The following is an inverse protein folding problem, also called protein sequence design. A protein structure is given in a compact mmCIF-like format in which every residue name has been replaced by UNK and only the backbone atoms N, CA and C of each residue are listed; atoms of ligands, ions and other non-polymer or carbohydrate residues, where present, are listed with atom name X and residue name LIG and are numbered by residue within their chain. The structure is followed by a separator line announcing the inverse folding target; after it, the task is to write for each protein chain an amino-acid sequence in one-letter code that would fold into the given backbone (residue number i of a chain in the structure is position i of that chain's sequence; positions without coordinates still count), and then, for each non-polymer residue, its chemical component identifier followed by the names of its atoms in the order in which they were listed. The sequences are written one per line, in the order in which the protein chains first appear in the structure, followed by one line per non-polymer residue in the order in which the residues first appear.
data_IF_353424377394
#
_entry.id   IF_353424377394
#
_cell.length_a   1.000
_cell.length_b   1.000
_cell.length_c   1.000
_cell.angle_alpha   90.00
_cell.angle_beta   90.00
_cell.angle_gamma   90.00
#
_symmetry.space_group_name_H-M   'P 1'
#
loop_
_entity.id
_entity.type
_entity.pdbx_description
1 polymer ?
#
# COMPACT_ATOMS: atom_id res chain seq x y z
N UNK A 1 1.04 -8.91 45.74
CA UNK A 1 1.51 -9.42 44.72
C UNK A 1 0.99 -9.21 43.44
N UNK A 2 0.89 -9.01 42.17
CA UNK A 2 0.63 -9.20 40.50
C UNK A 2 -0.50 -10.29 40.29
N UNK A 3 -1.33 -10.01 39.18
CA UNK A 3 -0.38 -9.78 38.23
C UNK A 3 -1.63 -9.34 37.30
N UNK A 4 -1.25 -8.15 36.51
CA UNK A 4 -1.83 -7.63 34.85
C UNK A 4 -1.91 -8.21 34.02
N UNK A 5 -3.10 -8.33 33.21
CA UNK A 5 -3.55 -8.92 32.08
C UNK A 5 -2.43 -8.53 31.02
N UNK A 6 -1.70 -8.81 30.33
CA UNK A 6 -0.81 -8.93 29.22
C UNK A 6 -1.84 -8.66 27.92
N UNK A 7 -2.46 -8.05 27.31
CA UNK A 7 -3.11 -7.33 26.19
C UNK A 7 -1.93 -7.73 25.25
N UNK A 8 -1.92 -8.65 24.16
CA UNK A 8 -1.21 -9.24 23.24
C UNK A 8 -1.10 -8.43 22.02
N UNK A 9 -0.30 -7.75 21.68
CA UNK A 9 -0.70 -7.01 20.40
C UNK A 9 -0.54 -8.15 18.54
N UNK A 10 -1.93 -7.90 18.11
CA UNK A 10 -2.06 -8.85 16.74
C UNK A 10 -0.91 -8.99 16.38
N UNK A 11 -0.42 -10.20 15.75
CA UNK A 11 0.51 -10.62 14.96
C UNK A 11 -0.10 -10.26 13.92
N UNK A 12 0.83 -9.06 13.20
CA UNK A 12 0.62 -8.48 11.57
C UNK A 12 0.90 -10.02 10.49
N UNK A 13 0.31 -10.07 9.78
CA UNK A 13 0.95 -11.15 8.94
C UNK A 13 1.89 -10.76 8.19
N UNK A 14 2.88 -11.47 8.54
CA UNK A 14 4.18 -11.57 7.70
C UNK A 14 3.83 -11.92 6.24
N UNK A 15 4.37 -11.06 4.60
CA UNK A 15 4.44 -11.70 3.63
C UNK A 15 5.31 -13.15 3.71
N UNK A 16 4.16 -13.90 3.55
CA UNK A 16 4.91 -15.45 2.86
C UNK A 16 4.96 -16.65 4.22
N UNK A 17 4.40 -16.21 5.51
CA UNK A 17 4.33 -17.44 6.22
C UNK A 17 2.99 -18.45 6.03
N UNK A 18 2.63 -19.44 5.55
CA UNK A 18 1.72 -19.86 5.78
C UNK A 18 1.39 -19.99 7.18
N UNK A 19 0.12 -19.45 7.07
CA UNK A 19 -0.65 -19.64 8.66
C UNK A 19 -1.18 -21.63 8.97
N UNK A 20 -0.11 -21.88 9.13
CA UNK A 20 -0.51 -23.65 9.12
C UNK A 20 -2.22 -23.86 9.97
N UNK A 21 -3.29 -23.47 9.27
CA UNK A 21 -4.16 -24.01 10.21
C UNK A 21 -4.79 -25.64 9.70
N UNK A 22 -4.51 -26.23 10.43
CA UNK A 22 -5.25 -27.61 10.62
C UNK A 22 -6.70 -27.53 10.05
N UNK A 23 -6.74 -28.56 9.13
CA UNK A 23 -7.99 -28.92 8.10
C UNK A 23 -9.26 -29.39 9.51
N UNK A 24 -9.84 -29.08 9.05
CA UNK A 24 -11.67 -29.73 8.42
C UNK A 24 -12.49 -29.75 7.66
N UNK A 25 -12.84 -31.17 6.78
CA UNK A 25 -13.33 -31.23 5.42
C UNK A 25 -14.86 -30.65 5.10
N UNK A 26 -15.06 -30.93 4.18
CA UNK A 26 -16.58 -30.74 3.83
C UNK A 26 -16.25 -30.02 1.83
N UNK A 27 -17.39 -30.92 0.80
CA UNK A 27 -16.61 -30.82 -0.49
C UNK A 27 -17.27 -30.28 -1.58
N UNK A 28 -16.59 -30.60 -2.45
CA UNK A 28 -16.41 -30.61 -3.93
C UNK A 28 -17.80 -30.55 -4.78
N UNK A 29 -17.82 -29.79 -5.87
CA UNK A 29 -19.08 -29.36 -7.09
C UNK A 29 -17.67 -28.99 -7.43
N UNK A 30 -17.62 -30.32 -9.03
CA UNK A 30 -16.56 -29.70 -10.17
C UNK A 30 -18.01 -29.52 -11.37
N UNK A 31 -17.08 -28.61 -12.42
CA UNK A 31 -17.50 -28.52 -13.61
C UNK A 31 -17.51 -26.92 -14.26
N UNK A 32 -16.57 -26.69 -15.33
CA UNK A 32 -16.39 -27.53 -16.12
C UNK A 32 -15.33 -26.27 -17.31
N UNK A 33 -14.08 -27.38 -17.18
CA UNK A 33 -13.06 -27.25 -18.19
C UNK A 33 -13.41 -26.12 -19.41
N UNK A 34 -12.84 -25.42 -19.76
CA UNK A 34 -12.22 -25.22 -20.67
C UNK A 34 -10.47 -24.80 -20.93
N UNK A 35 -9.79 -25.65 -21.39
CA UNK A 35 -8.57 -25.22 -21.60
C UNK A 35 -8.08 -24.33 -22.65
N UNK A 36 -7.49 -23.50 -23.10
CA UNK A 36 -6.48 -22.32 -24.57
C UNK A 36 -5.41 -22.88 -23.90
N UNK A 37 -4.33 -23.59 -24.30
CA UNK A 37 -3.06 -23.67 -24.28
C UNK A 37 -2.40 -22.54 -25.00
N UNK A 38 -1.62 -21.84 -24.70
CA UNK A 38 -0.36 -21.53 -25.24
C UNK A 38 0.37 -22.19 -26.71
N UNK A 39 0.12 -21.74 -28.31
CA UNK A 39 1.19 -22.37 -28.50
C UNK A 39 2.62 -20.68 -28.65
N UNK A 40 3.67 -21.15 -28.05
CA UNK A 40 4.65 -20.10 -28.63
C UNK A 40 5.26 -20.08 -29.92
N UNK A 41 5.69 -19.50 -30.17
CA UNK A 41 6.60 -19.60 -31.59
C UNK A 41 7.81 -18.02 -31.39
N UNK A 42 8.80 -18.79 -32.06
CA UNK A 42 10.21 -17.47 -31.45
C UNK A 42 10.57 -16.81 -32.76
N UNK A 43 11.24 -15.35 -32.29
CA UNK A 43 12.21 -15.55 -33.22
C UNK A 43 11.61 -13.63 -33.28
N UNK A 44 12.13 -12.67 -33.08
CA UNK A 44 13.28 -11.58 -33.24
C UNK A 44 13.67 -10.33 -32.29
N UNK A 45 15.13 -10.57 -32.08
CA UNK A 45 15.75 -9.71 -31.27
C UNK A 45 16.27 -8.38 -32.54
N UNK A 46 15.51 -7.70 -32.33
CA UNK A 46 16.18 -6.36 -32.51
C UNK A 46 14.76 -5.12 -32.60
N UNK A 47 15.48 -4.19 -31.14
CA UNK A 47 15.09 -2.99 -31.29
C UNK A 47 13.20 -2.81 -30.13
N UNK A 48 13.76 -2.54 -29.34
CA UNK A 48 12.32 -1.71 -28.47
C UNK A 48 12.98 -0.79 -27.89
N UNK A 49 12.33 0.29 -28.35
CA UNK A 49 13.25 1.73 -27.42
C UNK A 49 11.76 1.91 -26.34
N UNK A 50 12.48 1.93 -25.46
CA UNK A 50 11.96 2.24 -23.86
C UNK A 50 10.67 3.70 -24.43
N UNK A 51 9.40 2.84 -25.09
CA UNK A 51 8.73 3.50 -24.97
C UNK A 51 8.01 3.10 -23.50
N UNK A 52 8.23 4.56 -22.46
CA UNK A 52 7.40 4.88 -20.98
C UNK A 52 6.00 4.51 -21.94
N UNK A 53 5.12 3.68 -21.25
CA UNK A 53 3.46 4.21 -21.43
C UNK A 53 3.29 5.09 -20.73
N UNK A 54 2.20 5.97 -22.14
CA UNK A 54 1.90 6.90 -21.49
C UNK A 54 1.08 7.16 -20.06
N UNK A 55 0.87 7.68 -18.92
CA UNK A 55 0.16 7.04 -17.84
C UNK A 55 -1.01 7.72 -18.39
N UNK A 56 -2.15 6.69 -18.18
CA UNK A 56 -3.19 6.53 -18.72
C UNK A 56 -3.86 8.17 -18.00
N UNK A 57 -4.51 9.05 -19.10
CA UNK A 57 -5.77 10.25 -18.22
C UNK A 57 -6.12 9.60 -17.02
N UNK A 58 -5.74 10.66 -16.24
CA UNK A 58 -6.08 10.63 -15.20
C UNK A 58 -7.98 10.69 -14.67
N UNK A 59 -8.44 10.69 -15.72
CA UNK A 59 -9.93 10.77 -15.96
C UNK A 59 -11.06 9.58 -15.82
N UNK A 60 -10.77 8.57 -15.14
CA UNK A 60 -11.70 8.09 -14.74
C UNK A 60 -12.11 7.69 -13.19
N UNK A 61 -13.21 8.46 -12.85
CA UNK A 61 -14.49 7.68 -12.13
C UNK A 61 -14.39 6.54 -12.08
N UNK A 62 -13.35 5.41 -11.20
CA UNK A 62 -13.85 3.97 -10.72
C UNK A 62 -13.44 3.71 -9.39
N UNK A 63 -14.19 4.85 -8.32
CA UNK A 63 -14.55 4.52 -7.34
C UNK A 63 -16.27 5.24 -7.14
N UNK A 64 -16.64 5.57 -8.00
CA UNK A 64 -17.80 6.49 -7.89
C UNK A 64 -19.32 6.24 -8.66
N UNK A 65 -19.64 4.89 -7.91
CA UNK A 65 -20.75 4.64 -8.93
C UNK A 65 -21.51 3.30 -8.31
N UNK A 66 -22.07 3.25 -7.08
CA UNK A 66 -22.57 2.00 -6.65
C UNK A 66 -22.97 2.74 -4.71
N UNK A 67 -24.48 3.54 -5.00
CA UNK A 67 -25.64 4.00 -3.75
C UNK A 67 -24.83 5.75 -3.31
N UNK A 68 -24.88 6.37 -4.15
CA UNK A 68 -25.89 7.62 -3.80
C UNK A 68 -25.12 8.55 -2.58
N UNK A 69 -24.59 10.34 -3.11
CA UNK A 69 -24.79 11.28 -2.25
C UNK A 69 -23.49 11.52 -1.99
N UNK A 70 -23.24 12.46 -3.19
CA UNK A 70 -22.23 14.04 -2.93
C UNK A 70 -20.56 13.58 -3.08
N UNK A 71 -19.87 13.29 -3.82
CA UNK A 71 -18.36 13.27 -3.81
C UNK A 71 -18.46 14.73 -4.59
N UNK A 72 -18.36 15.84 -3.91
CA UNK A 72 -17.67 17.04 -4.61
C UNK A 72 -16.56 17.16 -3.87
N UNK A 73 -15.57 16.93 -4.22
CA UNK A 73 -14.30 17.19 -3.41
C UNK A 73 -13.30 16.77 -4.96
N UNK A 74 -12.52 17.94 -5.45
CA UNK A 74 -11.35 17.87 -6.26
C UNK A 74 -10.19 17.32 -5.36
N UNK A 75 -9.44 16.87 -5.51
CA UNK A 75 -8.12 16.32 -5.11
C UNK A 75 -7.33 17.59 -4.45
N UNK A 76 -7.83 18.08 -3.14
CA UNK A 76 -6.60 18.82 -2.52
C UNK A 76 -5.42 18.47 -1.91
N UNK A 77 -4.32 19.01 -1.93
CA UNK A 77 -3.49 18.39 -1.86
C UNK A 77 -3.53 19.14 -0.35
N UNK A 78 -3.35 17.95 0.53
CA UNK A 78 -3.40 18.06 2.28
C UNK A 78 -2.17 18.74 2.84
N UNK A 79 -2.10 19.83 4.01
CA UNK A 79 -1.44 20.67 4.45
C UNK A 79 -0.32 20.00 5.04
N UNK A 80 -0.80 19.03 5.59
CA UNK A 80 -0.06 17.95 6.29
C UNK A 80 -0.66 16.41 6.75
N UNK A 81 0.37 15.55 7.24
CA UNK A 81 -0.46 14.51 7.94
C UNK A 81 -0.16 14.41 8.82
N UNK A 82 -1.52 14.43 9.94
CA UNK A 82 -1.13 13.61 11.54
C UNK A 82 -1.07 12.31 11.74
N UNK A 83 -0.41 11.77 11.85
CA UNK A 83 0.17 10.28 12.27
C UNK A 83 0.22 9.96 13.60
N UNK A 84 -0.55 9.48 14.32
CA UNK A 84 -0.56 9.26 15.82
C UNK A 84 0.67 8.28 15.73
N UNK A 85 1.46 7.90 16.53
CA UNK A 85 2.55 7.60 17.71
C UNK A 85 2.39 5.79 17.02
N UNK A 86 1.12 5.36 17.71
CA UNK A 86 0.83 4.04 17.50
C UNK A 86 1.09 3.23 15.94
N UNK A 87 0.12 4.23 14.91
CA UNK A 87 0.78 3.70 13.23
C UNK A 87 1.45 3.73 12.93
N UNK A 88 2.49 4.70 13.28
CA UNK A 88 4.06 5.07 12.81
C UNK A 88 4.50 3.83 13.45
N UNK A 89 4.71 3.43 14.84
CA UNK A 89 4.87 2.11 14.93
C UNK A 89 4.60 1.11 14.47
N UNK A 90 3.28 1.13 13.89
CA UNK A 90 2.45 -0.16 13.48
C UNK A 90 3.61 -0.16 12.28
N UNK A 91 3.66 0.62 11.51
CA UNK A 91 4.48 1.34 10.01
C UNK A 91 5.87 0.46 10.03
N UNK A 92 6.32 0.97 11.24
CA UNK A 92 7.85 0.22 11.75
C UNK A 92 8.43 -0.72 12.40
N UNK A 93 7.37 -1.67 12.19
CA UNK A 93 7.59 -2.86 12.97
C UNK A 93 7.34 -3.62 11.21
N UNK A 94 6.69 -3.32 10.65
CA UNK A 94 6.75 -4.40 9.53
C UNK A 94 7.72 -3.94 8.68
N UNK A 95 8.03 -2.51 8.32
CA UNK A 95 9.04 -2.40 6.84
C UNK A 95 10.23 -2.58 7.77
N UNK A 96 10.24 -2.92 9.03
CA UNK A 96 11.69 -3.47 9.96
C UNK A 96 11.57 -5.26 9.65
N UNK A 97 10.56 -5.80 9.85
CA UNK A 97 10.28 -7.48 9.24
C UNK A 97 10.32 -7.55 7.71
N UNK A 98 10.09 -6.83 7.07
CA UNK A 98 10.16 -6.42 5.58
C UNK A 98 11.33 -6.95 4.58
N UNK A 99 12.19 -5.77 5.55
CA UNK A 99 13.46 -5.66 5.13
C UNK A 99 14.43 -7.04 4.76
N UNK A 100 15.04 -6.97 4.05
CA UNK A 100 15.82 -6.16 2.72
C UNK A 100 14.72 -5.71 2.03
N UNK A 101 13.28 -6.19 1.91
CA UNK A 101 12.18 -6.28 0.72
C UNK A 101 11.77 -5.03 1.19
N UNK A 102 11.16 -4.46 0.02
CA UNK A 102 10.27 -3.15 0.47
C UNK A 102 8.66 -3.82 0.81
N UNK A 103 8.21 -2.89 1.69
CA UNK A 103 7.07 -3.47 2.74
C UNK A 103 6.31 -2.57 2.04
N UNK A 104 5.00 -2.49 2.04
CA UNK A 104 3.95 -1.97 1.53
C UNK A 104 2.66 -2.06 2.35
N UNK A 105 1.77 -0.39 2.09
CA UNK A 105 -0.02 -0.78 2.85
C UNK A 105 -0.42 0.40 2.20
N UNK A 106 -1.83 0.49 2.98
CA UNK A 106 -2.51 1.78 3.16
C UNK A 106 -3.05 2.42 4.46
N UNK A 107 -3.30 3.73 4.27
CA UNK A 107 -3.50 4.79 5.43
C UNK A 107 -4.72 5.19 5.52
N UNK A 108 -5.46 4.66 6.26
CA UNK A 108 -7.07 5.58 6.02
C UNK A 108 -7.12 5.99 7.26
N UNK A 109 -8.15 7.21 7.17
CA UNK A 109 -8.10 8.04 7.97
C UNK A 109 -9.86 8.75 7.92
N UNK A 110 -9.55 10.19 8.57
CA UNK A 110 -10.64 11.40 8.53
C UNK A 110 -9.95 12.73 7.75
N UNK A 111 -10.25 13.39 6.84
CA UNK A 111 -9.26 14.15 6.66
C UNK A 111 -7.91 14.04 6.59
N UNK A 112 -6.92 14.67 7.53
CA UNK A 112 -5.66 15.18 7.51
C UNK A 112 -4.71 14.19 8.44
N UNK A 113 -6.13 13.38 9.00
CA UNK A 113 -5.75 12.45 10.28
C UNK A 113 -5.52 10.74 9.78
N UNK A 114 -4.59 10.30 10.17
CA UNK A 114 -4.26 9.07 10.48
C UNK A 114 -5.31 8.36 11.37
N UNK A 115 -6.14 7.17 11.53
CA UNK A 115 -6.66 5.96 12.09
C UNK A 115 -6.48 4.97 12.15
N UNK A 116 -6.45 4.49 10.93
CA UNK A 116 -5.81 2.97 10.59
C UNK A 116 -4.63 2.93 9.53
N UNK A 117 -3.58 2.01 9.65
CA UNK A 117 -3.22 1.09 8.86
C UNK A 117 -3.24 -0.07 8.37
N UNK A 118 -3.33 -0.50 7.27
CA UNK A 118 -3.64 -1.73 6.63
C UNK A 118 -2.18 -1.96 5.78
N UNK A 119 -1.17 -2.98 6.86
CA UNK A 119 -0.34 -3.41 5.71
C UNK A 119 -0.27 -4.72 5.12
N UNK A 120 -0.09 -4.72 3.81
CA UNK A 120 -0.62 -5.49 2.34
C UNK A 120 1.11 -6.18 2.00
N UNK A 121 0.63 -7.24 1.47
CA UNK A 121 1.98 -8.15 0.83
C UNK A 121 2.61 -7.39 0.01
N UNK A 122 4.12 -7.31 -0.77
CA UNK A 122 4.42 -7.01 -1.73
C UNK A 122 4.39 -8.31 -2.53
N UNK A 123 3.84 -8.30 -3.28
CA UNK A 123 3.81 -9.68 -3.95
C UNK A 123 5.20 -9.44 -4.76
N UNK A 124 5.59 -8.56 -5.29
CA UNK A 124 6.88 -8.77 -6.06
C UNK A 124 7.88 -9.52 -5.37
N UNK A 125 8.04 -8.98 -4.17
CA UNK A 125 9.11 -9.39 -3.12
C UNK A 125 10.36 -8.90 -3.73
N UNK A 126 10.13 -7.65 -3.89
CA UNK A 126 11.28 -6.86 -4.71
C UNK A 126 12.49 -6.07 -3.46
N UNK A 127 13.40 -5.51 -3.60
CA UNK A 127 14.09 -4.43 -2.70
C UNK A 127 13.86 -2.74 -3.08
N UNK A 128 13.48 -2.87 -4.31
CA UNK A 128 13.37 -1.70 -5.13
C UNK A 128 11.74 -1.01 -5.65
N UNK A 129 11.18 -1.86 -5.63
CA UNK A 129 9.56 -1.66 -5.79
C UNK A 129 9.03 -2.45 -5.09
N UNK A 130 7.14 -2.60 -5.07
CA UNK A 130 5.95 -2.82 -4.36
C UNK A 130 4.61 -3.16 -5.33
N UNK A 131 4.11 -4.25 -5.27
CA UNK A 131 3.23 -4.69 -6.09
C UNK A 131 2.05 -4.90 -4.97
N UNK A 132 1.40 -4.43 -4.52
CA UNK A 132 0.09 -4.80 -3.29
C UNK A 132 -0.46 -6.42 -3.79
N UNK A 133 -0.85 -7.01 -2.90
CA UNK A 133 -1.00 -7.82 -3.40
C UNK A 133 -3.12 -7.70 -3.32
N UNK A 134 -3.37 -8.16 -4.48
CA UNK A 134 -5.01 -7.49 -5.16
C UNK A 134 -5.98 -7.97 -4.35
N UNK A 135 -6.20 -9.10 -3.44
CA UNK A 135 -6.58 -9.73 -2.44
C UNK A 135 -6.57 -8.39 -1.25
N UNK A 136 -5.32 -8.99 -0.85
CA UNK A 136 -5.63 -7.88 0.44
C UNK A 136 -5.72 -6.69 0.24
N UNK A 137 -5.41 -5.93 -0.35
CA UNK A 137 -5.64 -4.58 -1.37
C UNK A 137 -7.23 -4.48 -1.13
N UNK A 138 -8.05 -5.38 -1.74
CA UNK A 138 -9.42 -5.24 -1.90
C UNK A 138 -10.07 -5.11 -0.85
N UNK A 139 -9.46 -6.13 0.07
CA UNK A 139 -10.57 -6.01 1.91
C UNK A 139 -9.69 -5.02 2.28
N UNK A 140 -9.19 -4.19 2.11
CA UNK A 140 -8.26 -3.32 3.10
C UNK A 140 -9.23 -2.16 2.41
N UNK A 141 -9.83 -2.35 0.94
CA UNK A 141 -10.19 -1.24 0.89
C UNK A 141 -12.11 -0.91 1.23
N UNK A 142 -12.44 -2.42 1.33
CA UNK A 142 -13.86 -3.20 1.80
C UNK A 142 -13.84 -2.29 3.40
N UNK A 143 -13.41 -2.51 4.12
CA UNK A 143 -12.86 -2.10 5.24
C UNK A 143 -12.93 -0.94 5.73
N UNK A 144 -12.32 -0.03 4.86
CA UNK A 144 -12.04 1.29 4.92
C UNK A 144 -13.30 2.30 5.05
N UNK A 145 -14.00 1.16 3.31
CA UNK A 145 -15.08 2.29 3.12
C UNK A 145 -16.15 1.68 4.54
N UNK A 146 -16.43 0.33 4.66
CA UNK A 146 -17.65 -0.49 5.97
C UNK A 146 -17.23 0.68 7.53
N UNK A 147 -15.96 1.26 7.63
CA UNK A 147 -15.65 1.88 8.81
C UNK A 147 -15.92 3.53 8.38
N UNK A 148 -16.53 3.51 7.24
CA UNK A 148 -16.60 5.47 6.92
C UNK A 148 -15.44 5.98 6.83
N UNK A 149 -13.98 5.96 6.70
CA UNK A 149 -13.24 5.98 6.50
C UNK A 149 -12.88 6.48 5.12
N UNK A 150 -11.40 7.46 4.77
CA UNK A 150 -10.78 7.73 2.93
C UNK A 150 -9.35 7.39 3.53
N UNK A 151 -9.40 6.99 2.36
CA UNK A 151 -7.55 6.33 2.10
C UNK A 151 -6.98 7.91 1.96
N UNK A 152 -6.27 7.92 3.26
CA UNK A 152 -5.25 9.33 3.21
C UNK A 152 -3.71 9.37 2.60
N UNK A 153 -3.29 7.92 2.67
CA UNK A 153 -2.04 7.98 2.16
C UNK A 153 -1.82 6.29 1.50
N UNK A 154 -0.99 6.14 0.98
CA UNK A 154 -0.27 4.83 0.85
C UNK A 154 1.17 5.08 1.12
N UNK A 155 1.21 3.93 2.08
CA UNK A 155 3.37 3.84 2.09
C UNK A 155 3.73 2.50 1.55
N UNK A 156 4.79 2.68 1.58
CA UNK A 156 5.99 2.04 0.98
C UNK A 156 7.40 2.00 1.87
N UNK A 157 8.36 1.33 1.19
CA UNK A 157 9.74 1.41 1.85
C UNK A 157 10.81 1.13 1.42
N UNK A 158 11.77 1.78 1.32
CA UNK A 158 12.83 1.79 0.30
C UNK A 158 14.32 1.39 1.45
N UNK A 159 14.63 -0.03 1.54
CA UNK A 159 15.65 -0.34 2.85
C UNK A 159 16.66 -0.28 2.40
N UNK A 160 17.13 0.24 1.43
CA UNK A 160 18.10 1.12 1.02
C UNK A 160 18.52 2.92 0.41
N UNK A 161 17.25 2.92 0.70
CA UNK A 161 16.99 4.31 0.29
C UNK A 161 16.68 4.65 -1.51
N UNK A 162 16.51 5.59 -1.89
CA UNK A 162 16.78 6.99 -1.43
C UNK A 162 15.58 7.19 -0.14
N UNK A 163 15.47 8.15 0.33
CA UNK A 163 14.17 8.61 1.44
C UNK A 163 13.08 9.63 0.44
N UNK A 164 13.04 9.80 -0.85
CA UNK A 164 12.24 10.30 -1.93
C UNK A 164 12.31 9.66 -2.69
N UNK A 165 10.72 9.62 -3.55
CA UNK A 165 9.79 8.64 -4.51
C UNK A 165 10.99 8.56 -5.59
N UNK A 166 11.39 7.60 -6.01
CA UNK A 166 11.91 6.77 -7.09
C UNK A 166 10.57 7.29 -8.30
N UNK A 167 11.72 7.36 -9.52
CA UNK A 167 10.70 7.96 -10.86
C UNK A 167 9.49 6.73 -11.21
N UNK A 168 9.72 5.35 -10.46
CA UNK A 168 8.29 4.39 -10.84
C UNK A 168 7.71 4.54 -9.54
N UNK A 169 8.12 5.21 -8.66
CA UNK A 169 6.90 5.32 -7.67
C UNK A 169 6.08 6.48 -8.15
N UNK A 170 6.46 7.82 -9.10
CA UNK A 170 5.93 8.85 -9.32
C UNK A 170 4.84 8.27 -10.64
N UNK A 171 5.63 7.25 -11.40
CA UNK A 171 4.86 6.62 -12.45
C UNK A 171 3.70 5.95 -12.33
N UNK A 172 3.95 4.84 -11.17
CA UNK A 172 2.85 4.29 -10.84
C UNK A 172 1.94 4.59 -9.73
N UNK A 173 2.29 5.97 -9.40
CA UNK A 173 1.57 6.95 -8.47
C UNK A 173 -0.58 6.92 -8.74
N UNK A 174 -1.22 5.85 -8.82
CA UNK A 174 -2.47 5.92 -9.32
C UNK A 174 -3.78 6.17 -8.12
N UNK A 175 -3.30 6.88 -7.07
CA UNK A 175 -4.28 7.74 -6.16
C UNK A 175 -4.12 8.87 -6.07
N UNK A 176 -4.67 9.52 -5.82
CA UNK A 176 -4.70 11.21 -5.36
C UNK A 176 -4.43 11.08 -3.72
N UNK A 177 -3.55 10.22 -3.01
CA UNK A 177 -3.25 10.32 -1.96
C UNK A 177 -1.78 10.72 -1.47
N UNK A 178 -1.55 10.66 -0.39
CA UNK A 178 -0.40 11.06 0.48
C UNK A 178 0.72 9.86 -0.20
N UNK A 179 2.12 9.84 -0.74
CA UNK A 179 2.92 8.99 -0.38
C UNK A 179 4.04 8.86 0.73
N UNK A 180 3.76 7.89 1.23
CA UNK A 180 4.50 8.04 2.68
C UNK A 180 5.75 7.10 2.33
N UNK A 181 7.09 7.28 2.67
CA UNK A 181 8.40 6.50 2.26
C UNK A 181 8.99 6.51 3.51
N UNK A 182 8.98 4.74 3.90
CA UNK A 182 9.76 4.67 4.61
C UNK A 182 11.52 4.16 4.22
N UNK A 183 12.56 5.09 4.86
CA UNK A 183 14.32 4.68 4.31
C UNK A 183 14.81 4.76 5.99
N UNK A 184 15.77 3.89 6.02
CA UNK A 184 16.84 4.03 6.61
C UNK A 184 17.83 5.13 6.42
N UNK A 185 17.90 5.65 7.51
CA UNK A 185 19.00 6.93 8.02
C UNK A 185 19.24 6.96 9.47
N UNK A 186 20.74 6.87 9.13
CA UNK A 186 21.99 6.60 10.07
C UNK A 186 21.26 5.21 10.98
N UNK A 187 20.95 4.32 10.45
CA UNK A 187 20.44 2.99 10.64
C UNK A 187 19.23 3.15 11.63
N UNK A 188 18.24 3.78 11.52
CA UNK A 188 17.14 3.71 12.22
C UNK A 188 16.01 4.22 10.91
N UNK A 189 14.82 3.64 11.54
CA UNK A 189 13.51 3.74 9.89
C UNK A 189 12.92 5.01 10.41
N UNK A 190 12.86 6.01 9.67
CA UNK A 190 12.44 7.31 9.45
C UNK A 190 10.93 7.49 8.81
N UNK A 191 10.74 8.14 7.89
CA UNK A 191 9.07 8.31 7.32
C UNK A 191 9.28 9.98 6.80
N UNK A 192 9.29 10.06 5.41
CA UNK A 192 8.59 11.54 4.96
C UNK A 192 7.38 11.15 4.04
N UNK A 193 6.61 12.27 3.86
CA UNK A 193 4.80 12.14 3.34
C UNK A 193 5.04 13.27 2.19
N UNK A 194 4.82 12.38 0.63
CA UNK A 194 4.89 13.15 -0.34
C UNK A 194 3.61 13.30 -1.45
N UNK A 195 3.06 14.59 -1.70
CA UNK A 195 2.06 14.44 -2.80
C UNK A 195 2.99 14.46 -4.48
N UNK A 196 2.17 13.48 -4.68
CA UNK A 196 2.64 12.86 -5.87
C UNK A 196 1.70 13.36 -7.35
N UNK A 197 1.64 14.72 -7.69
CA UNK A 197 0.78 15.00 -8.71
C UNK A 197 1.59 15.00 -10.18
N UNK A 198 0.86 15.41 -11.44
CA UNK A 198 1.20 14.86 -12.73
C UNK A 198 2.98 15.91 -13.06
N UNK A 199 3.24 16.22 -12.68
CA UNK A 199 4.80 17.44 -12.85
C UNK A 199 5.23 17.60 -11.96
N UNK A 200 4.84 17.46 -10.88
CA UNK A 200 5.99 17.68 -9.31
C UNK A 200 5.66 16.92 -8.05
N UNK A 201 6.45 16.55 -7.32
CA UNK A 201 6.75 15.78 -6.25
C UNK A 201 6.85 16.92 -4.91
N UNK A 202 6.48 17.33 -3.99
CA UNK A 202 6.25 18.14 -3.12
C UNK A 202 6.27 17.51 -1.75
N UNK A 203 6.71 17.74 -1.23
CA UNK A 203 7.20 17.00 0.39
C UNK A 203 6.29 17.83 1.40
N UNK A 204 4.74 16.62 2.07
CA UNK A 204 4.76 17.41 2.80
C UNK A 204 4.60 17.35 4.60
N UNK A 205 4.23 18.07 5.37
CA UNK A 205 5.03 17.71 6.55
C UNK A 205 3.76 16.62 7.43
N UNK A 206 5.18 15.79 8.21
CA UNK A 206 3.93 14.77 8.87
C UNK A 206 4.23 15.47 10.88
N UNK A 207 2.85 15.09 11.03
CA UNK A 207 2.92 15.28 12.51
C UNK A 207 2.36 13.95 13.62
N UNK A 208 3.81 13.99 14.16
CA UNK A 208 3.73 12.59 14.74
C UNK A 208 3.37 12.98 16.22
N UNK A 209 1.99 12.44 16.83
CA UNK A 209 1.53 12.54 17.72
C UNK A 209 1.14 11.34 18.64
N UNK A 210 1.64 11.96 20.24
CA UNK A 210 1.45 11.11 21.41
C UNK A 210 0.35 10.77 21.59
N UNK A 211 -0.71 10.63 21.21
CA UNK A 211 -2.22 10.43 21.54
C UNK A 211 -2.31 9.23 22.34
#
# INVERSE_FOLDING_TARGET
MAMGGRDSPGLLPVCGRPALLAALAGPIWIASAFALICPDQPGDQSRRRDIAAPRPDRDRRLFQSFLAGSFCAGSMRPSQINLPLRLWQQMKIQVSAEAPLEACGLVAGRAERAEVVHPICNLLKSQVRFRMDPYQQLNAFEKIEESGLELIAIYHSHPRGPEVPSQTDIDEARYEVASLIWSPHNGEWQVRAFWLDETSVTEIPLDISVM
#
